data_IF_150902877751
#
_entry.id   IF_150902877751
#
_cell.length_a   1.000
_cell.length_b   1.000
_cell.length_c   1.000
_cell.angle_alpha   90.00
_cell.angle_beta   90.00
_cell.angle_gamma   90.00
#
_symmetry.space_group_name_H-M   'P 1'
#
loop_
_entity.id
_entity.type
_entity.pdbx_description
1 polymer ?
#
# COMPACT_ATOMS: atom_id res chain seq x y z
N UNK A 1 -3.37 -1.57 -14.69
CA UNK A 1 -3.44 -0.93 -15.79
C UNK A 1 -4.17 0.12 -15.94
N UNK A 2 -5.78 0.14 -15.98
CA UNK A 2 -6.44 1.35 -15.85
C UNK A 2 -5.97 2.62 -15.35
N UNK A 3 -5.55 2.14 -14.11
CA UNK A 3 -5.06 3.29 -13.25
C UNK A 3 -4.15 4.17 -13.33
N UNK A 4 -2.87 2.89 -13.66
CA UNK A 4 -1.75 3.77 -14.62
C UNK A 4 -2.37 4.36 -16.34
N UNK A 5 -2.92 3.78 -17.26
CA UNK A 5 -3.34 4.79 -18.03
C UNK A 5 -3.63 5.97 -18.18
N UNK A 6 -4.79 5.90 -17.34
CA UNK A 6 -5.40 7.41 -16.64
C UNK A 6 -4.21 8.14 -16.02
N UNK A 7 -2.89 7.70 -15.29
CA UNK A 7 -2.45 8.64 -15.14
C UNK A 7 -1.09 8.94 -15.75
N UNK A 8 -1.34 8.02 -17.44
CA UNK A 8 -0.08 8.34 -18.69
C UNK A 8 -0.92 9.69 -19.25
N UNK A 9 -1.87 9.37 -19.24
CA UNK A 9 -3.14 10.32 -20.06
C UNK A 9 -3.08 12.08 -19.60
N UNK A 10 -2.69 12.05 -17.86
CA UNK A 10 -2.51 12.95 -16.82
C UNK A 10 -1.31 13.43 -16.75
N UNK A 11 -0.31 12.97 -17.85
CA UNK A 11 1.67 13.28 -17.34
C UNK A 11 1.36 12.92 -16.24
N UNK A 12 1.02 12.28 -15.45
CA UNK A 12 1.85 11.97 -13.91
C UNK A 12 2.48 10.97 -14.35
N UNK A 13 3.94 11.19 -13.45
CA UNK A 13 5.00 10.76 -14.00
C UNK A 13 5.18 9.62 -12.31
N UNK A 14 4.47 9.58 -11.51
CA UNK A 14 4.58 8.51 -10.35
C UNK A 14 3.32 8.09 -9.94
N UNK A 15 3.26 7.13 -9.48
CA UNK A 15 2.12 6.27 -8.45
C UNK A 15 2.71 6.23 -7.16
N UNK A 16 1.96 6.55 -6.25
CA UNK A 16 2.14 6.14 -4.97
C UNK A 16 0.84 5.37 -4.26
N UNK A 17 1.09 4.12 -3.80
CA UNK A 17 0.16 3.50 -2.81
C UNK A 17 0.34 3.18 -1.61
N UNK A 18 -0.70 2.66 -0.91
CA UNK A 18 0.34 2.33 0.62
C UNK A 18 -0.70 1.07 1.02
N UNK A 19 0.01 0.17 1.46
CA UNK A 19 -1.44 -1.02 1.84
C UNK A 19 -0.15 -1.38 3.48
N UNK A 20 -1.36 -2.34 3.69
CA UNK A 20 -0.49 -2.88 5.39
C UNK A 20 0.56 -3.79 5.24
N UNK A 21 1.11 -3.54 6.25
CA UNK A 21 2.50 -4.96 6.55
C UNK A 21 1.77 -6.13 6.32
N UNK A 22 0.41 -6.58 6.77
CA UNK A 22 -0.23 -8.16 6.74
C UNK A 22 -0.62 -8.35 5.35
N UNK A 23 -0.89 -7.28 4.22
CA UNK A 23 -1.31 -7.62 3.05
C UNK A 23 0.15 -8.09 1.82
N UNK A 24 0.18 -9.19 2.29
CA UNK A 24 1.40 -10.26 1.39
C UNK A 24 1.14 -10.00 0.20
N UNK A 25 0.04 -10.28 -0.18
CA UNK A 25 -0.88 -10.51 -1.62
C UNK A 25 -0.52 -9.35 -2.43
N UNK A 26 -1.03 -8.03 -1.92
CA UNK A 26 -0.79 -6.76 -2.12
C UNK A 26 0.72 -6.66 -2.42
N UNK A 27 1.71 -6.68 -1.37
CA UNK A 27 3.00 -6.52 -1.91
C UNK A 27 3.76 -7.18 -3.04
N UNK A 28 3.06 -8.41 -2.94
CA UNK A 28 3.47 -9.47 -4.36
C UNK A 28 2.89 -8.83 -5.30
N UNK A 29 1.72 -8.61 -5.49
CA UNK A 29 1.19 -8.14 -6.75
C UNK A 29 1.75 -6.70 -7.33
N UNK A 30 1.78 -5.96 -6.33
CA UNK A 30 2.34 -4.78 -6.87
C UNK A 30 3.75 -4.50 -7.09
N UNK A 31 4.83 -5.56 -6.43
CA UNK A 31 6.24 -5.19 -6.88
C UNK A 31 6.12 -6.61 -8.00
N UNK A 32 5.37 -7.55 -8.63
CA UNK A 32 5.80 -7.75 -9.93
C UNK A 32 4.94 -6.94 -10.82
N UNK A 33 4.52 -6.11 -10.90
CA UNK A 33 3.76 -4.56 -11.84
C UNK A 33 5.15 -3.29 -11.65
N UNK A 34 6.35 -3.72 -11.08
CA UNK A 34 7.56 -2.38 -10.96
C UNK A 34 7.04 -1.85 -9.90
N UNK A 35 6.34 -1.55 -8.59
CA UNK A 35 6.02 -0.92 -7.79
C UNK A 35 7.31 -1.54 -7.06
N UNK A 36 7.81 -0.25 -6.46
CA UNK A 36 9.01 -0.79 -5.06
C UNK A 36 8.97 -0.21 -3.65
N UNK A 37 9.01 -0.97 -2.72
CA UNK A 37 8.97 -0.10 -1.54
C UNK A 37 9.59 1.23 -1.32
N UNK A 38 9.08 1.93 -1.14
CA UNK A 38 9.37 3.73 -0.77
C UNK A 38 9.95 3.93 1.01
N UNK A 39 8.73 3.89 1.95
CA UNK A 39 8.51 3.98 2.74
C UNK A 39 8.19 3.09 4.02
N UNK A 40 8.23 2.80 4.98
CA UNK A 40 7.41 2.55 5.97
C UNK A 40 6.84 3.25 7.26
N UNK A 41 5.78 3.14 7.37
CA UNK A 41 5.34 4.11 8.41
C UNK A 41 4.93 2.97 9.83
N UNK A 42 5.89 2.83 10.82
CA UNK A 42 5.60 2.23 11.59
C UNK A 42 4.35 2.46 12.55
N UNK A 43 3.51 1.84 13.50
CA UNK A 43 2.33 1.86 13.63
C UNK A 43 1.30 2.53 13.33
N UNK A 44 1.45 3.28 12.06
CA UNK A 44 0.32 4.09 11.46
C UNK A 44 -0.95 3.41 11.45
N UNK A 45 -1.05 2.31 11.90
CA UNK A 45 -2.69 1.77 11.55
C UNK A 45 -3.57 1.47 13.41
N UNK A 46 -2.29 2.04 13.94
CA UNK A 46 -2.76 2.44 15.69
C UNK A 46 -3.76 3.94 15.29
N UNK A 47 -3.01 4.63 14.41
CA UNK A 47 -3.69 5.88 14.40
C UNK A 47 -5.33 5.69 14.11
N UNK A 48 -5.25 4.98 12.21
CA UNK A 48 -6.38 5.15 11.94
C UNK A 48 -7.31 4.30 12.68
N UNK A 49 -7.00 2.78 13.29
CA UNK A 49 -7.40 2.50 14.55
C UNK A 49 -8.41 3.17 15.52
N UNK A 50 -7.57 4.48 15.70
CA UNK A 50 -8.98 5.20 17.08
C UNK A 50 -10.02 5.84 16.05
N UNK A 51 -10.06 6.30 14.61
CA UNK A 51 -10.67 6.88 13.72
C UNK A 51 -11.87 5.47 12.91
N UNK A 52 -11.24 4.32 12.85
CA UNK A 52 -11.83 2.83 12.59
C UNK A 52 -11.70 2.00 13.19
N UNK A 53 -12.27 1.85 14.90
CA UNK A 53 -12.13 0.85 15.71
C UNK A 53 -12.29 -0.40 15.04
N UNK A 54 -13.01 -0.64 13.65
CA UNK A 54 -13.47 -1.97 13.17
C UNK A 54 -11.96 -2.71 12.46
N UNK A 55 -11.28 -1.55 12.45
CA UNK A 55 -10.15 -2.07 11.92
C UNK A 55 -9.28 -3.53 12.73
N UNK A 56 -9.33 -4.83 12.31
CA UNK A 56 -8.88 -5.46 13.02
C UNK A 56 -7.57 -5.61 13.78
N UNK A 57 -6.89 -6.46 14.76
CA UNK A 57 -5.48 -6.67 15.24
C UNK A 57 -4.60 -7.29 14.35
N UNK A 58 -5.15 -8.44 13.92
CA UNK A 58 -4.60 -9.66 12.97
C UNK A 58 -5.96 -9.74 11.58
N UNK A 59 -5.09 -10.00 10.43
CA UNK A 59 -5.52 -10.47 9.34
C UNK A 59 -5.49 -11.80 9.55
N UNK A 60 -5.95 -12.55 8.60
CA UNK A 60 -6.91 -13.78 8.47
C UNK A 60 -5.51 -14.61 8.18
N UNK A 61 -4.18 -14.15 8.01
CA UNK A 61 -2.84 -14.77 7.63
C UNK A 61 -2.16 -14.78 9.19
N UNK A 62 -2.97 -14.24 10.07
CA UNK A 62 -2.66 -13.97 11.63
C UNK A 62 -1.03 -13.29 11.56
N UNK A 63 -0.95 -12.46 11.15
CA UNK A 63 -0.13 -10.93 11.05
C UNK A 63 -0.67 -9.81 11.82
N UNK A 64 -0.37 -9.18 12.62
CA UNK A 64 -0.35 -8.29 13.00
C UNK A 64 -0.38 -7.03 12.41
N UNK A 65 -2.15 -6.76 12.01
CA UNK A 65 -2.13 -5.35 11.23
C UNK A 65 -1.74 -3.81 12.10
N UNK A 66 -0.63 -3.67 11.99
CA UNK A 66 0.53 -2.34 12.33
C UNK A 66 0.66 -1.36 11.67
N UNK A 67 1.34 -1.98 10.42
CA UNK A 67 2.15 -0.91 10.01
C UNK A 67 1.63 -0.73 8.53
N UNK A 68 2.05 0.30 7.48
CA UNK A 68 1.94 0.90 6.30
C UNK A 68 2.99 0.94 5.55
N UNK A 69 2.82 0.16 4.59
CA UNK A 69 3.85 0.70 3.21
C UNK A 69 3.55 1.37 2.09
N UNK A 70 4.46 2.76 2.29
CA UNK A 70 4.21 3.06 0.78
C UNK A 70 5.58 2.42 -0.17
N UNK A 71 4.41 1.97 -1.45
CA UNK A 71 5.40 2.36 -2.61
C UNK A 71 4.94 2.98 -3.58
N UNK A 72 6.09 3.09 -4.49
CA UNK A 72 6.23 3.67 -5.88
C UNK A 72 6.26 2.94 -6.92
N UNK A 73 5.73 3.21 -7.97
CA UNK A 73 6.19 2.80 -9.42
C UNK A 73 6.26 4.18 -10.35
N UNK A 74 7.95 4.63 -11.05
CA UNK A 74 7.50 5.71 -12.01
C UNK A 74 6.88 5.18 -13.55
N UNK A 75 6.12 5.81 -13.72
CA UNK A 75 5.29 6.35 -15.03
C UNK A 75 6.40 6.76 -16.47
N UNK A 76 6.68 5.72 -17.14
CA UNK A 76 7.45 5.99 -18.38
C UNK A 76 6.24 6.85 -19.49
#
# INVERSE_FOLDING_TARGET
>A
EKAEEACRERNIKQIKLITTNDNIHALAFYQKRGYRLDRLFVNAVETARKMKPEIPLLADNKIPIRDELLLVKELQ
#
